data_IF_120762154169
#
_entry.id   IF_120762154169
#
_cell.length_a   1.000
_cell.length_b   1.000
_cell.length_c   1.000
_cell.angle_alpha   90.00
_cell.angle_beta   90.00
_cell.angle_gamma   90.00
#
_symmetry.space_group_name_H-M   'P 1'
#
loop_
_entity.id
_entity.type
_entity.pdbx_description
1 polymer ?
#
# COMPACT_ATOMS: atom_id res chain seq x y z
N UNK A 1 -6.91 -56.36 26.88
CA UNK A 1 -6.66 -55.21 27.59
C UNK A 1 -8.15 -54.52 26.87
N UNK A 2 -8.70 -53.71 27.87
CA UNK A 2 -10.23 -53.04 27.13
C UNK A 2 -9.07 -52.09 26.57
N UNK A 3 -9.92 -51.51 25.79
CA UNK A 3 -9.77 -49.95 25.26
C UNK A 3 -9.48 -48.66 26.45
N UNK A 4 -8.71 -47.87 26.38
CA UNK A 4 -9.39 -46.42 26.85
C UNK A 4 -10.38 -45.54 26.17
N UNK A 5 -11.36 -44.80 26.73
CA UNK A 5 -11.81 -44.24 25.97
C UNK A 5 -11.36 -42.44 25.80
N UNK A 6 -10.97 -42.66 24.19
CA UNK A 6 -10.86 -41.39 24.27
C UNK A 6 -11.58 -40.13 24.43
N UNK A 7 -11.47 -39.89 25.05
CA UNK A 7 -12.18 -38.04 25.93
C UNK A 7 -11.12 -37.62 24.39
N UNK A 8 -12.72 -36.90 23.25
CA UNK A 8 -12.51 -36.01 23.02
C UNK A 8 -12.15 -34.31 23.93
N UNK A 9 -11.00 -34.42 23.59
CA UNK A 9 -10.68 -33.09 24.44
C UNK A 9 -11.00 -32.06 22.79
N UNK A 10 -11.99 -30.55 23.23
CA UNK A 10 -12.16 -30.02 21.95
C UNK A 10 -10.46 -29.39 21.79
N UNK A 11 -9.46 -29.32 20.85
CA UNK A 11 -8.56 -28.31 20.62
C UNK A 11 -8.82 -26.65 21.20
N UNK A 12 -8.33 -26.28 22.24
CA UNK A 12 -8.69 -24.59 22.18
C UNK A 12 -8.89 -24.18 20.65
N UNK A 13 -10.04 -23.72 19.96
CA UNK A 13 -10.62 -22.84 18.67
C UNK A 13 -9.54 -22.05 19.08
N UNK A 14 -8.57 -21.99 18.05
CA UNK A 14 -7.47 -20.37 18.58
C UNK A 14 -8.38 -19.49 17.67
N UNK A 15 -9.34 -19.05 18.84
CA UNK A 15 -10.58 -18.07 18.70
C UNK A 15 -9.15 -16.48 17.61
N UNK A 16 -10.17 -15.77 16.78
CA UNK A 16 -9.07 -15.60 15.39
C UNK A 16 -7.83 -14.56 16.05
N UNK A 17 -6.82 -15.32 15.95
CA UNK A 17 -5.68 -14.65 16.43
C UNK A 17 -5.04 -13.77 15.25
N UNK A 18 -5.68 -13.33 14.45
CA UNK A 18 -5.10 -12.53 13.59
C UNK A 18 -6.17 -10.96 13.47
N UNK A 19 -6.73 -10.53 14.49
CA UNK A 19 -7.42 -9.59 14.20
C UNK A 19 -6.56 -8.03 13.84
N UNK A 20 -5.29 -7.86 14.47
CA UNK A 20 -4.58 -7.04 14.36
C UNK A 20 -3.97 -7.26 12.46
N UNK A 21 -3.31 -8.49 12.54
CA UNK A 21 -2.88 -9.28 11.13
C UNK A 21 -3.91 -8.51 10.47
N UNK A 22 -5.03 -9.25 10.71
CA UNK A 22 -6.15 -9.07 9.35
C UNK A 22 -6.58 -7.49 8.97
N UNK A 23 -6.59 -7.05 10.10
CA UNK A 23 -6.58 -5.22 9.74
C UNK A 23 -5.52 -4.62 9.24
N UNK A 24 -4.33 -5.08 9.17
CA UNK A 24 -3.07 -4.33 8.91
C UNK A 24 -2.59 -4.98 7.43
N UNK A 25 -3.15 -5.99 7.36
CA UNK A 25 -3.03 -6.50 6.02
C UNK A 25 -4.44 -6.02 4.63
N UNK A 26 -5.70 -5.70 5.67
CA UNK A 26 -6.55 -5.13 4.84
C UNK A 26 -5.89 -3.82 4.31
N UNK A 27 -5.26 -2.80 5.53
CA UNK A 27 -5.24 -1.52 5.10
C UNK A 27 -4.00 -1.49 4.29
N UNK A 28 -3.29 -2.44 4.19
CA UNK A 28 -1.77 -1.97 3.62
C UNK A 28 -2.53 -2.33 1.94
N UNK A 29 -3.55 -2.98 1.84
CA UNK A 29 -3.88 -3.70 0.67
C UNK A 29 -4.99 -2.69 -0.24
N UNK A 30 -5.28 -2.08 0.50
CA UNK A 30 -5.92 -0.69 0.30
C UNK A 30 -4.92 0.57 -0.09
N UNK A 31 -3.77 0.48 1.15
CA UNK A 31 -2.54 1.35 0.42
C UNK A 31 -2.03 1.65 -0.72
N UNK A 32 -1.72 0.06 -1.02
CA UNK A 32 -0.96 -0.08 -2.81
C UNK A 32 -2.04 -0.31 -3.71
N UNK A 33 -3.76 -0.24 -3.48
CA UNK A 33 -4.39 0.54 -4.98
C UNK A 33 -4.49 1.52 -4.44
N UNK A 34 -4.93 2.63 -4.25
CA UNK A 34 -4.57 3.53 -3.41
C UNK A 34 -3.62 4.45 -4.29
N UNK A 35 -2.82 4.35 -3.67
CA UNK A 35 -1.23 4.79 -4.12
C UNK A 35 -0.73 4.53 -5.98
N UNK A 36 -1.60 2.96 -6.53
CA UNK A 36 -1.25 3.25 -7.78
C UNK A 36 -2.10 3.78 -8.67
N UNK A 37 -3.38 4.25 -8.31
CA UNK A 37 -3.81 5.15 -8.81
C UNK A 37 -3.37 6.73 -8.53
N UNK A 38 -2.95 6.83 -7.44
CA UNK A 38 -2.63 8.43 -7.20
C UNK A 38 -1.16 8.65 -8.11
N UNK A 39 -0.40 7.22 -7.85
CA UNK A 39 0.93 7.68 -8.79
C UNK A 39 0.46 8.00 -10.32
N UNK A 40 -0.31 7.39 -10.48
CA UNK A 40 -0.86 7.17 -11.89
C UNK A 40 -1.60 8.90 -12.25
N UNK A 41 -2.55 9.36 -11.29
CA UNK A 41 -2.59 10.78 -11.37
C UNK A 41 -1.83 12.17 -11.14
N UNK A 42 -0.97 11.61 -10.25
CA UNK A 42 0.55 12.43 -9.98
C UNK A 42 1.39 12.62 -11.36
N UNK A 43 1.67 11.31 -12.21
CA UNK A 43 2.25 11.54 -13.54
C UNK A 43 1.79 12.60 -14.28
N UNK A 44 0.19 11.76 -14.47
CA UNK A 44 -0.51 12.96 -15.38
C UNK A 44 -0.65 14.38 -15.14
N UNK A 45 -0.80 14.57 -13.87
CA UNK A 45 -0.68 16.04 -13.61
C UNK A 45 0.89 16.39 -13.56
N UNK A 46 1.74 15.63 -12.90
CA UNK A 46 3.22 16.48 -13.39
C UNK A 46 3.35 16.12 -14.54
N UNK A 47 3.38 15.67 -15.65
CA UNK A 47 3.33 15.75 -16.94
C UNK A 47 2.97 16.42 -17.53
N UNK A 48 1.98 16.98 -17.72
CA UNK A 48 1.17 17.68 -18.57
C UNK A 48 1.99 19.34 -17.49
N UNK A 49 2.12 19.11 -16.24
CA UNK A 49 2.40 20.74 -16.16
C UNK A 49 3.93 21.56 -16.28
N UNK A 50 4.68 19.90 -16.40
CA UNK A 50 5.82 19.97 -17.08
C UNK A 50 6.55 20.60 -18.33
N UNK A 51 5.48 19.91 -19.71
CA UNK A 51 5.79 20.48 -20.43
C UNK A 51 4.61 21.68 -20.97
N UNK A 52 3.56 22.28 -20.24
CA UNK A 52 2.87 23.44 -20.08
C UNK A 52 3.66 24.60 -19.44
N UNK A 53 4.71 24.26 -18.77
CA UNK A 53 5.63 25.45 -17.61
C UNK A 53 6.87 26.03 -18.70
N UNK A 54 6.69 25.72 -19.81
CA UNK A 54 8.01 26.04 -21.07
C UNK A 54 9.03 27.46 -20.58
N UNK A 55 8.19 28.69 -20.25
CA UNK A 55 9.00 29.67 -20.14
C UNK A 55 9.00 30.06 -18.64
N UNK A 56 7.72 29.49 -17.66
CA UNK A 56 7.99 30.07 -16.18
C UNK A 56 8.78 29.09 -15.39
N UNK A 57 9.44 30.06 -14.56
CA UNK A 57 10.52 29.20 -14.05
C UNK A 57 9.92 28.86 -12.64
N UNK A 58 8.45 29.78 -11.95
CA UNK A 58 7.88 29.19 -10.87
C UNK A 58 6.72 27.94 -11.06
N UNK A 59 6.56 27.83 -12.60
CA UNK A 59 6.00 26.53 -13.04
C UNK A 59 6.64 26.00 -13.47
N UNK A 60 7.82 25.82 -13.30
CA UNK A 60 9.02 25.13 -13.50
C UNK A 60 9.03 23.67 -12.19
N UNK A 61 9.28 24.77 -11.17
CA UNK A 61 9.42 24.35 -10.17
C UNK A 61 8.63 23.96 -9.34
N UNK A 62 7.38 24.20 -9.07
CA UNK A 62 6.15 23.66 -9.05
C UNK A 62 5.75 22.30 -9.71
N UNK A 63 6.16 22.35 -10.84
CA UNK A 63 6.55 20.86 -11.77
C UNK A 63 7.70 20.05 -11.24
N UNK A 64 8.40 20.52 -10.51
CA UNK A 64 9.37 19.71 -10.08
C UNK A 64 9.15 19.26 -8.48
N UNK A 65 8.09 20.02 -8.13
CA UNK A 65 7.73 19.13 -6.59
C UNK A 65 6.82 18.06 -6.78
N UNK A 66 5.72 18.30 -7.29
CA UNK A 66 4.85 17.79 -7.85
C UNK A 66 5.66 16.19 -8.58
N UNK A 67 5.91 16.16 -9.04
CA UNK A 67 7.24 15.02 -10.07
C UNK A 67 7.87 14.45 -8.43
N UNK A 68 8.62 15.21 -7.44
CA UNK A 68 8.72 14.70 -6.36
C UNK A 68 8.15 13.93 -5.66
N UNK A 69 6.68 14.61 -5.14
CA UNK A 69 5.66 13.84 -4.59
C UNK A 69 5.09 12.84 -5.49
N UNK A 70 4.98 13.08 -6.51
CA UNK A 70 4.65 11.74 -7.53
C UNK A 70 6.38 10.65 -7.01
N UNK A 71 6.92 10.58 -6.98
CA UNK A 71 8.09 9.93 -6.89
C UNK A 71 7.76 9.29 -5.21
N UNK A 72 7.64 9.78 -5.06
CA UNK A 72 7.24 9.37 -3.14
C UNK A 72 6.25 8.79 -3.07
N UNK A 73 5.12 8.84 -3.40
CA UNK A 73 4.00 8.12 -4.02
C UNK A 73 4.53 6.54 -4.58
N UNK A 74 4.51 6.56 -6.05
CA UNK A 74 5.91 5.12 -6.38
C UNK A 74 6.55 4.04 -5.04
N UNK A 75 7.37 5.22 -4.38
CA UNK A 75 7.91 4.36 -3.47
C UNK A 75 7.38 3.68 -2.51
N UNK A 76 6.35 4.79 -1.75
CA UNK A 76 5.42 3.94 -0.98
C UNK A 76 4.77 2.42 -1.43
N UNK A 77 4.86 2.67 -2.49
CA UNK A 77 3.86 1.64 -3.18
C UNK A 77 4.94 0.66 -3.05
N UNK A 78 5.93 1.09 -4.14
CA UNK A 78 6.89 0.15 -3.99
C UNK A 78 7.57 -0.67 -2.95
N UNK A 79 8.05 0.23 -1.92
CA UNK A 79 8.08 -0.50 -0.30
C UNK A 79 7.14 -1.52 0.06
N UNK A 80 5.19 -1.21 -0.12
CA UNK A 80 4.40 -1.73 0.67
C UNK A 80 4.20 -2.98 -0.08
N UNK A 81 4.32 -3.36 -1.88
CA UNK A 81 4.60 -4.40 -2.36
C UNK A 81 6.05 -5.16 -1.47
N UNK A 82 7.46 -4.84 -1.41
CA UNK A 82 8.41 -5.28 -1.03
C UNK A 82 8.11 -6.03 0.21
N UNK A 83 7.31 -5.39 0.85
CA UNK A 83 7.14 -5.53 2.79
C UNK A 83 5.93 -6.66 2.84
N UNK A 84 4.92 -6.91 1.51
CA UNK A 84 4.01 -7.82 1.95
C UNK A 84 4.49 -9.32 1.27
N UNK A 85 5.38 -9.05 0.18
CA UNK A 85 5.52 -10.17 -0.87
C UNK A 85 6.94 -10.87 0.09
#
# INVERSE_FOLDING_TARGET
MPAFPTIWIPTPEVGPQGSFGSLLNSFITWAIAIGALATLAFILIGGFSYITAQDDEKKAEGARKTITNGVIGLIIISAAFIIWR
#
